data_IF_169035810836
#
_entry.id   IF_169035810836
#
_cell.length_a   1.000
_cell.length_b   1.000
_cell.length_c   1.000
_cell.angle_alpha   90.00
_cell.angle_beta   90.00
_cell.angle_gamma   90.00
#
_symmetry.space_group_name_H-M   'P 1'
#
loop_
_entity.id
_entity.type
_entity.pdbx_description
1 polymer ?
#
# COMPACT_ATOMS: atom_id res chain seq x y z
N UNK A 1 -8.59 -15.15 9.65
CA UNK A 1 -9.29 -13.55 9.99
C UNK A 1 -7.98 -13.00 8.77
N UNK A 2 -9.21 -12.92 7.58
CA UNK A 2 -8.06 -12.01 6.92
C UNK A 2 -8.66 -10.82 6.28
N UNK A 3 -8.21 -10.23 7.17
CA UNK A 3 -8.02 -8.37 6.94
C UNK A 3 -6.70 -8.42 6.46
N UNK A 4 -6.50 -8.82 5.30
CA UNK A 4 -5.13 -8.51 4.70
C UNK A 4 -5.23 -6.97 4.02
N UNK A 5 -3.73 -6.65 3.96
CA UNK A 5 -4.21 -4.96 3.77
C UNK A 5 -3.92 -5.29 2.15
N UNK A 6 -3.99 -3.97 1.62
CA UNK A 6 -3.79 -3.78 0.07
C UNK A 6 -2.00 -3.92 -0.38
N UNK A 7 -1.30 -3.51 0.29
CA UNK A 7 0.25 -3.79 0.38
C UNK A 7 0.98 -5.57 0.19
N UNK A 8 -0.09 -6.31 1.27
CA UNK A 8 0.06 -7.42 1.79
C UNK A 8 -0.77 -8.14 0.84
N UNK A 9 -1.33 -8.18 0.25
CA UNK A 9 -1.83 -8.27 -1.06
C UNK A 9 -0.99 -8.77 -1.86
N UNK A 10 -1.36 -7.36 -2.61
CA UNK A 10 0.11 -6.94 -3.98
C UNK A 10 1.28 -7.61 -3.67
N UNK A 11 1.91 -7.57 -2.59
CA UNK A 11 2.67 -7.97 -2.21
C UNK A 11 2.89 -9.34 -2.50
N UNK A 12 2.04 -10.43 -2.19
CA UNK A 12 1.85 -11.96 -2.23
C UNK A 12 1.15 -12.47 -4.00
N UNK A 13 0.82 -11.41 -4.25
CA UNK A 13 0.18 -11.77 -5.99
C UNK A 13 1.55 -11.66 -6.54
N UNK A 14 2.35 -10.63 -6.35
CA UNK A 14 3.39 -10.59 -6.77
C UNK A 14 5.16 -11.08 -6.07
N UNK A 15 5.03 -12.22 -5.56
CA UNK A 15 5.47 -13.06 -4.84
C UNK A 15 7.12 -12.38 -4.07
N UNK A 16 6.69 -11.30 -3.71
CA UNK A 16 7.49 -10.46 -3.02
C UNK A 16 7.52 -10.44 -1.43
N UNK A 17 8.86 -10.58 -0.99
CA UNK A 17 9.31 -10.40 0.76
C UNK A 17 9.19 -8.64 0.92
N UNK A 18 8.70 -8.76 2.09
CA UNK A 18 8.66 -7.21 2.71
C UNK A 18 9.86 -6.61 2.61
N UNK A 19 11.18 -7.13 2.40
CA UNK A 19 12.54 -6.59 2.47
C UNK A 19 12.29 -6.34 0.80
N UNK A 20 12.16 -6.94 -0.18
CA UNK A 20 11.92 -6.72 -1.86
C UNK A 20 10.76 -5.02 -1.93
N UNK A 21 9.33 -5.70 -1.10
CA UNK A 21 8.43 -4.64 -1.02
C UNK A 21 9.19 -2.85 -0.38
N UNK A 22 9.97 -3.32 0.61
CA UNK A 22 10.41 -1.88 1.00
C UNK A 22 11.34 -1.21 0.05
N UNK A 23 12.55 -2.40 -0.28
CA UNK A 23 13.62 -1.87 -1.21
C UNK A 23 12.84 -1.02 -2.78
N UNK A 24 11.37 -1.15 -2.95
CA UNK A 24 10.76 -0.39 -4.15
C UNK A 24 10.68 1.22 -3.98
N UNK A 25 10.85 1.33 -2.38
CA UNK A 25 10.53 2.31 -1.86
C UNK A 25 11.97 3.02 -1.10
N UNK A 26 12.65 2.09 -0.90
CA UNK A 26 14.14 2.69 -0.46
C UNK A 26 13.99 2.66 1.03
N UNK A 27 12.68 2.01 1.74
CA UNK A 27 12.74 1.64 3.14
C UNK A 27 13.20 0.42 3.59
N UNK A 28 13.01 -0.03 4.93
CA UNK A 28 13.66 -1.60 5.23
C UNK A 28 12.12 -2.19 5.47
N UNK A 29 12.35 -3.50 5.74
CA UNK A 29 11.33 -4.43 6.01
C UNK A 29 10.38 -4.20 6.76
N UNK A 30 11.11 -3.21 7.92
CA UNK A 30 10.26 -3.11 9.58
C UNK A 30 9.16 -1.80 8.92
N UNK A 31 9.75 -0.84 8.08
CA UNK A 31 9.03 0.08 7.55
C UNK A 31 7.66 -0.36 6.62
N UNK A 32 8.20 -1.18 6.08
CA UNK A 32 7.22 -2.05 4.64
C UNK A 32 5.81 -2.74 5.95
N UNK A 33 6.17 -3.30 6.38
CA UNK A 33 5.37 -4.05 7.96
C UNK A 33 4.33 -3.08 8.87
N UNK A 34 5.04 -2.03 8.79
CA UNK A 34 4.19 -0.80 9.45
C UNK A 34 2.79 -0.23 8.42
N UNK A 35 3.61 -0.29 7.37
CA UNK A 35 2.84 0.50 6.11
C UNK A 35 1.29 -0.69 6.08
N UNK A 36 1.85 -1.96 6.03
CA UNK A 36 0.94 -3.20 5.59
C UNK A 36 -0.30 -2.64 6.72
N UNK A 37 0.31 -2.72 8.29
CA UNK A 37 -0.19 -2.54 9.06
C UNK A 37 -1.23 -1.35 9.65
N UNK A 38 -1.54 -0.19 8.85
CA UNK A 38 -1.50 0.99 8.56
C UNK A 38 -1.06 2.12 9.64
N UNK A 39 0.23 1.89 9.80
CA UNK A 39 0.87 2.80 10.92
C UNK A 39 2.02 3.38 9.66
N UNK A 40 2.33 4.38 10.54
CA UNK A 40 3.04 5.53 9.92
C UNK A 40 3.52 5.83 8.36
N UNK A 41 2.10 5.56 7.51
CA UNK A 41 2.39 5.69 6.43
C UNK A 41 1.70 7.33 5.90
N UNK A 42 2.43 7.61 5.29
CA UNK A 42 2.24 9.65 5.15
C UNK A 42 1.32 9.41 3.67
N UNK A 43 0.86 10.65 3.93
CA UNK A 43 -0.49 10.78 2.01
C UNK A 43 0.83 10.54 1.15
N UNK A 44 1.89 11.36 1.39
CA UNK A 44 3.05 11.45 0.22
C UNK A 44 3.54 10.07 0.07
N UNK A 45 3.69 9.05 0.90
CA UNK A 45 4.51 7.42 0.71
C UNK A 45 3.11 7.06 -0.02
N UNK A 46 1.42 7.35 0.33
CA UNK A 46 0.59 6.36 -0.24
C UNK A 46 0.13 6.63 -1.62
N UNK A 47 0.51 8.10 -2.07
CA UNK A 47 0.41 8.49 -3.46
C UNK A 47 1.61 8.26 -4.35
N UNK A 48 3.04 7.85 -3.69
CA UNK A 48 4.37 6.92 -4.17
C UNK A 48 3.61 5.31 -4.26
N UNK A 49 3.01 4.86 -3.41
CA UNK A 49 2.19 3.38 -3.75
C UNK A 49 2.28 3.52 -4.79
N UNK A 50 0.47 4.10 -4.89
CA UNK A 50 -0.31 4.03 -6.02
C UNK A 50 0.41 4.38 -7.30
N UNK A 51 1.79 5.25 -7.64
CA UNK A 51 2.33 5.36 -9.01
C UNK A 51 3.68 3.86 -9.27
N UNK A 52 4.06 3.65 -8.59
CA UNK A 52 5.29 2.49 -8.64
C UNK A 52 4.40 1.15 -8.92
N UNK A 53 3.17 0.83 -7.85
CA UNK A 53 2.27 -0.13 -8.23
C UNK A 53 1.29 0.01 -9.41
N UNK A 54 1.63 1.05 -10.48
CA UNK A 54 0.62 1.23 -11.35
C UNK A 54 -0.91 1.26 -11.18
N UNK A 55 -1.08 1.83 -10.27
CA UNK A 55 -2.42 1.75 -9.68
C UNK A 55 -3.11 0.44 -9.12
N UNK A 56 -2.92 -0.58 -8.90
CA UNK A 56 -3.01 -1.77 -8.51
C UNK A 56 -3.55 -1.45 -6.94
N UNK A 57 -2.78 -0.82 -6.10
CA UNK A 57 -2.91 0.06 -5.01
C UNK A 57 -3.19 1.39 -4.98
N UNK A 58 -4.62 1.48 -4.49
CA UNK A 58 -4.98 2.85 -4.33
C UNK A 58 -4.56 3.91 -3.19
N UNK A 59 -4.27 4.97 -3.22
CA UNK A 59 -3.76 5.67 -2.11
C UNK A 59 -5.28 5.92 -0.92
N UNK A 60 -6.28 5.72 -1.73
CA UNK A 60 -7.97 6.02 -0.80
C UNK A 60 -8.11 4.43 -0.09
N UNK A 61 -7.74 3.31 -0.59
CA UNK A 61 -8.00 2.42 0.36
C UNK A 61 -6.70 2.69 1.35
N UNK A 62 -5.68 3.07 1.06
CA UNK A 62 -4.33 3.18 1.98
C UNK A 62 -4.97 3.60 3.64
N UNK A 63 -5.20 5.50 3.10
CA UNK A 63 -5.58 6.00 3.92
C UNK A 63 -7.04 6.72 3.48
N UNK A 64 -7.91 6.07 3.66
CA UNK A 64 -9.19 6.68 3.17
C UNK A 64 -10.38 7.73 4.17
N UNK A 65 -9.46 8.31 5.30
CA UNK A 65 -9.80 9.17 6.00
C UNK A 65 -9.25 10.89 5.39
N UNK A 66 -8.31 10.39 4.18
CA UNK A 66 -7.02 11.67 3.54
C UNK A 66 -7.90 11.20 2.32
N UNK A 67 -7.89 10.26 1.11
CA UNK A 67 -8.23 10.79 0.08
C UNK A 67 -9.37 10.17 -0.48
N UNK A 68 -10.71 10.21 0.57
CA UNK A 68 -11.78 9.78 0.32
C UNK A 68 -11.48 8.17 0.05
N UNK A 69 -12.91 7.00 0.65
CA UNK A 69 -13.24 5.71 0.02
C UNK A 69 -12.52 6.02 -1.46
N UNK A 70 -12.10 5.15 -2.28
CA UNK A 70 -12.17 4.84 -3.54
C UNK A 70 -13.27 4.56 -4.08
N UNK A 71 -13.82 5.81 -4.57
CA UNK A 71 -15.08 6.01 -5.64
C UNK A 71 -15.01 4.55 -6.75
N UNK A 72 -14.99 3.63 -6.81
CA UNK A 72 -15.48 2.60 -7.67
C UNK A 72 -16.34 3.65 -8.72
N UNK A 73 -15.84 3.58 -10.19
CA UNK A 73 -15.95 4.50 -10.79
C UNK A 73 -17.51 3.57 -11.67
N UNK A 74 -18.45 4.78 -11.21
CA UNK A 74 -19.77 3.93 -11.69
C UNK A 74 -19.64 3.62 -12.66
N UNK A 75 -20.00 2.50 -13.48
CA UNK A 75 -20.36 2.36 -14.64
C UNK A 75 -22.14 2.55 -14.71
#
# INVERSE_FOLDING_TARGET
MENRSPIARYREEHDLTLKEFGALFGVDQSTALRWERGLNLTPKRAVEIETVTNREILRGELLPDIFGAPVEAAQ
#
